data_IF_237263430960
#
_entry.id   IF_237263430960
#
_cell.length_a   1.000
_cell.length_b   1.000
_cell.length_c   1.000
_cell.angle_alpha   90.00
_cell.angle_beta   90.00
_cell.angle_gamma   90.00
#
_symmetry.space_group_name_H-M   'P 1'
#
loop_
_entity.id
_entity.type
_entity.pdbx_description
1 polymer ?
#
# COMPACT_ATOMS: atom_id res chain seq x y z
N UNK A 1 3.75 -11.24 -14.13
CA UNK A 1 4.94 -11.99 -13.28
C UNK A 1 3.63 -13.16 -12.49
N UNK A 2 3.89 -14.37 -12.60
CA UNK A 2 3.12 -15.30 -11.57
C UNK A 2 3.57 -14.99 -10.17
N UNK A 3 2.67 -15.07 -9.19
CA UNK A 3 2.61 -15.56 -7.71
C UNK A 3 2.96 -16.52 -7.73
N UNK A 4 4.42 -17.23 -7.00
CA UNK A 4 4.68 -18.27 -6.62
C UNK A 4 3.57 -18.86 -5.51
N UNK A 5 3.34 -20.20 -6.15
CA UNK A 5 2.60 -20.66 -5.60
C UNK A 5 2.88 -21.85 -4.40
N UNK A 6 2.53 -21.99 -2.86
CA UNK A 6 2.80 -22.84 -1.99
C UNK A 6 2.57 -24.27 -2.29
N UNK A 7 1.14 -24.68 -2.95
CA UNK A 7 0.95 -25.90 -3.07
C UNK A 7 0.38 -26.32 -4.63
N UNK A 8 0.77 -27.25 -5.11
CA UNK A 8 0.55 -27.34 -6.67
C UNK A 8 -1.10 -27.59 -7.03
N UNK A 9 -1.64 -27.55 -7.84
CA UNK A 9 -3.22 -28.04 -8.35
C UNK A 9 -3.22 -29.69 -7.94
N UNK A 10 -2.57 -30.56 -8.52
CA UNK A 10 -2.64 -32.04 -7.58
C UNK A 10 -2.80 -31.94 -6.41
N UNK A 11 -2.24 -31.42 -5.57
CA UNK A 11 -2.02 -31.59 -4.44
C UNK A 11 -3.56 -30.69 -3.66
N UNK A 12 -3.82 -29.89 -3.88
CA UNK A 12 -5.36 -28.97 -4.07
C UNK A 12 -6.46 -29.78 -4.32
N UNK A 13 -6.23 -30.76 -5.50
CA UNK A 13 -7.46 -32.00 -5.84
C UNK A 13 -7.23 -32.98 -5.35
N UNK A 14 -6.56 -33.69 -4.96
CA UNK A 14 -6.01 -34.52 -3.58
C UNK A 14 -6.98 -34.15 -2.41
N UNK A 15 -6.65 -33.16 -1.79
CA UNK A 15 -7.22 -32.57 -0.67
C UNK A 15 -8.60 -32.38 -0.89
N UNK A 16 -9.38 -32.15 -1.81
CA UNK A 16 -11.34 -31.92 -2.20
C UNK A 16 -11.38 -33.51 -2.22
N UNK A 17 -10.88 -34.05 -3.08
CA UNK A 17 -11.14 -35.73 -3.27
C UNK A 17 -11.00 -36.09 -1.82
N UNK A 18 -10.37 -36.57 -1.02
CA UNK A 18 -10.44 -36.60 0.37
C UNK A 18 -11.59 -36.63 1.13
N UNK A 19 -11.44 -34.88 0.76
CA UNK A 19 -12.51 -34.58 1.55
C UNK A 19 -14.37 -35.35 0.81
N UNK A 20 -14.50 -35.29 -0.74
CA UNK A 20 -15.64 -36.03 -0.77
C UNK A 20 -15.77 -37.55 -0.62
N UNK A 21 -14.67 -37.48 -0.57
CA UNK A 21 -14.95 -39.44 -1.15
C UNK A 21 -15.06 -40.14 0.66
N UNK A 22 -14.12 -39.46 1.33
CA UNK A 22 -13.76 -40.00 2.63
C UNK A 22 -14.38 -39.67 3.87
N UNK A 23 -15.46 -38.98 3.40
CA UNK A 23 -16.11 -38.14 4.33
C UNK A 23 -15.63 -37.64 5.55
N UNK A 24 -13.97 -37.10 5.70
CA UNK A 24 -13.28 -36.50 6.28
C UNK A 24 -12.98 -35.26 6.68
N UNK A 25 -13.34 -34.45 7.83
CA UNK A 25 -13.40 -33.31 7.74
C UNK A 25 -12.57 -32.44 7.15
N UNK A 26 -12.79 -31.41 6.83
CA UNK A 26 -11.79 -30.19 6.45
C UNK A 26 -10.71 -29.92 7.35
N UNK A 27 -11.05 -29.98 9.24
CA UNK A 27 -9.94 -29.71 9.83
C UNK A 27 -8.94 -30.95 9.87
N UNK A 28 -9.36 -32.14 9.92
CA UNK A 28 -8.54 -33.46 9.99
C UNK A 28 -7.65 -32.98 8.92
N UNK A 29 -7.95 -33.33 7.49
CA UNK A 29 -7.48 -33.23 6.49
C UNK A 29 -6.20 -32.12 6.18
N UNK A 30 -6.70 -30.96 6.79
CA UNK A 30 -5.91 -29.64 7.37
C UNK A 30 -4.67 -29.83 7.94
N UNK A 31 -5.23 -30.22 9.00
CA UNK A 31 -3.75 -30.68 9.96
C UNK A 31 -2.93 -32.26 9.25
N UNK A 32 -3.60 -32.71 9.02
CA UNK A 32 -2.94 -33.88 8.53
C UNK A 32 -1.34 -33.54 7.23
N UNK A 33 -2.17 -32.80 6.87
CA UNK A 33 -1.41 -32.39 5.45
C UNK A 33 -0.84 -31.06 5.50
N UNK A 34 -0.71 -29.89 7.32
CA UNK A 34 0.09 -29.55 7.23
C UNK A 34 -0.14 -28.11 6.58
N UNK A 35 -1.57 -27.49 6.64
CA UNK A 35 -2.19 -26.55 6.10
C UNK A 35 -3.24 -25.69 7.59
N UNK A 36 -3.87 -24.30 6.81
CA UNK A 36 -4.58 -23.89 7.57
C UNK A 36 -6.18 -24.56 6.50
N UNK A 37 -6.99 -24.95 7.32
CA UNK A 37 -8.43 -25.36 6.94
C UNK A 37 -8.83 -24.51 6.21
N UNK A 38 -9.04 -22.85 6.64
CA UNK A 38 -9.20 -22.07 5.34
C UNK A 38 -8.71 -21.83 3.76
N UNK A 39 -7.68 -22.26 3.68
CA UNK A 39 -7.24 -23.05 2.36
C UNK A 39 -7.89 -23.97 1.64
N UNK A 40 -8.35 -24.81 3.07
CA UNK A 40 -9.16 -26.38 2.06
C UNK A 40 -10.93 -25.76 1.69
N UNK A 41 -11.27 -25.07 2.72
CA UNK A 41 -12.79 -24.15 2.41
C UNK A 41 -12.70 -23.19 1.08
N UNK A 42 -11.96 -22.76 0.88
CA UNK A 42 -11.60 -21.62 -0.11
C UNK A 42 -11.19 -22.88 -1.60
N UNK A 43 -10.83 -23.92 -1.71
CA UNK A 43 -10.18 -24.41 -2.68
C UNK A 43 -11.70 -25.34 -3.60
N UNK A 44 -12.42 -25.45 -2.19
CA UNK A 44 -13.65 -26.49 -2.10
C UNK A 44 -14.71 -25.29 -2.81
N UNK A 45 -14.97 -24.31 -2.47
CA UNK A 45 -15.28 -22.78 -3.28
C UNK A 45 -15.13 -22.73 -4.91
N UNK A 46 -14.07 -22.56 -4.86
CA UNK A 46 -13.39 -22.26 -6.22
C UNK A 46 -13.57 -23.63 -6.58
N UNK A 47 -13.18 -24.63 -6.63
CA UNK A 47 -13.51 -25.70 -7.30
C UNK A 47 -15.00 -26.33 -8.01
N UNK A 48 -15.98 -26.37 -7.14
CA UNK A 48 -17.27 -26.44 -7.24
C UNK A 48 -17.88 -25.04 -8.15
N UNK A 49 -17.50 -24.09 -8.06
CA UNK A 49 -17.88 -22.90 -9.10
C UNK A 49 -17.35 -23.18 -10.72
N UNK A 50 -15.40 -23.61 -10.39
CA UNK A 50 -15.12 -23.49 -11.79
C UNK A 50 -14.36 -24.65 -11.95
N UNK A 51 -14.48 -25.65 -11.37
CA UNK A 51 -14.07 -27.03 -11.41
C UNK A 51 -12.08 -26.59 -11.26
N UNK A 52 -11.27 -27.51 -12.35
CA UNK A 52 -10.18 -27.79 -11.90
C UNK A 52 -9.23 -26.11 -12.26
N UNK A 53 -10.15 -25.45 -12.79
CA UNK A 53 -9.29 -23.38 -13.37
C UNK A 53 -9.93 -22.78 -12.26
N UNK A 54 -10.24 -23.64 -11.32
CA UNK A 54 -10.62 -22.54 -10.22
C UNK A 54 -9.47 -23.01 -8.78
N UNK A 55 -8.79 -23.47 -9.31
CA UNK A 55 -7.66 -24.35 -8.36
C UNK A 55 -6.42 -23.58 -9.21
N UNK A 56 -5.74 -23.59 -10.27
CA UNK A 56 -5.11 -22.94 -11.02
C UNK A 56 -4.28 -21.30 -10.22
N UNK A 57 -3.05 -21.30 -10.55
CA UNK A 57 -2.58 -20.02 -10.00
C UNK A 57 -3.17 -19.20 -10.91
N UNK A 58 -3.31 -17.86 -10.03
CA UNK A 58 -4.15 -16.29 -10.69
C UNK A 58 -3.52 -15.75 -10.73
N UNK A 59 -3.58 -15.20 -11.34
CA UNK A 59 -2.82 -13.82 -12.26
C UNK A 59 -3.22 -12.64 -11.06
N UNK A 60 -2.12 -11.29 -10.75
CA UNK A 60 -2.29 -10.19 -9.94
C UNK A 60 -3.76 -9.39 -10.73
N UNK A 61 -4.64 -9.16 -10.44
CA UNK A 61 -5.53 -8.54 -11.01
C UNK A 61 -5.79 -7.38 -10.21
N UNK A 62 -5.78 -6.09 -11.12
CA UNK A 62 -6.49 -4.31 -10.59
C UNK A 62 -8.05 -4.17 -10.36
N UNK A 63 -8.35 -4.06 -9.61
CA UNK A 63 -10.37 -3.93 -9.55
C UNK A 63 -10.25 -2.35 -9.87
N UNK A 64 -11.36 -1.84 -11.09
CA UNK A 64 -11.63 -0.41 -10.91
C UNK A 64 -12.44 -0.43 -9.47
N UNK A 65 -12.85 1.03 -9.08
CA UNK A 65 -13.84 1.28 -7.93
C UNK A 65 -14.95 0.89 -7.94
N UNK A 66 -15.80 0.71 -9.37
CA UNK A 66 -16.62 0.43 -9.86
C UNK A 66 -17.44 -1.22 -9.77
N UNK A 67 -16.14 -1.94 -10.37
CA UNK A 67 -16.20 -3.37 -9.40
C UNK A 67 -16.15 -3.50 -8.08
N UNK A 68 -15.43 -2.72 -7.71
CA UNK A 68 -15.36 -2.64 -5.65
C UNK A 68 -16.35 -2.96 -5.44
N UNK A 69 -17.21 -1.32 -5.45
CA UNK A 69 -18.48 -1.26 -5.03
C UNK A 69 -19.51 -1.62 -5.69
N UNK A 70 -19.65 -2.65 -6.77
CA UNK A 70 -20.49 -3.56 -7.28
C UNK A 70 -20.02 -4.64 -6.23
N UNK A 71 -18.55 -5.59 -6.05
CA UNK A 71 -19.13 -6.26 -4.74
C UNK A 71 -19.67 -6.11 -3.52
N UNK A 72 -19.14 -4.97 -2.89
CA UNK A 72 -19.68 -4.50 -1.77
C UNK A 72 -21.71 -4.77 -1.73
N UNK A 73 -21.52 -3.91 -2.67
CA UNK A 73 -23.03 -3.57 -2.50
C UNK A 73 -24.15 -5.36 -2.82
N UNK A 74 -23.27 -6.06 -3.60
CA UNK A 74 -24.47 -7.44 -3.74
C UNK A 74 -23.71 -8.43 -2.47
N UNK A 75 -23.03 -8.13 -1.08
CA UNK A 75 -22.59 -8.48 -0.49
C UNK A 75 -23.47 -7.71 1.02
N UNK A 76 -23.77 -6.47 0.51
CA UNK A 76 -25.12 -6.06 1.38
C UNK A 76 -26.69 -6.03 1.20
N UNK A 77 -26.56 -6.10 -0.16
CA UNK A 77 -28.12 -6.35 -0.88
C UNK A 77 -28.41 -7.77 -0.30
N UNK A 78 -27.79 -8.32 -0.76
CA UNK A 78 -28.15 -10.09 -1.05
C UNK A 78 -27.54 -10.95 0.17
N UNK A 79 -26.87 -10.34 0.97
CA UNK A 79 -26.66 -11.02 2.92
C UNK A 79 -25.44 -12.27 2.16
N UNK A 80 -24.63 -12.48 1.08
CA UNK A 80 -23.87 -13.38 0.91
C UNK A 80 -22.29 -12.87 1.91
N UNK A 81 -22.21 -14.09 2.25
CA UNK A 81 -20.64 -14.10 2.80
C UNK A 81 -19.73 -13.68 2.29
N UNK A 82 -18.55 -13.06 2.38
CA UNK A 82 -17.36 -12.39 1.94
C UNK A 82 -16.41 -13.53 1.51
N UNK A 83 -16.59 -14.44 1.79
CA UNK A 83 -16.01 -15.97 1.16
C UNK A 83 -16.89 -16.20 -0.30
N UNK A 84 -18.32 -16.17 0.11
CA UNK A 84 -19.26 -16.62 -1.11
C UNK A 84 -18.85 -15.49 -2.65
N UNK A 85 -18.81 -13.91 -2.07
CA UNK A 85 -18.74 -13.11 -2.74
C UNK A 85 -17.18 -13.21 -3.56
N UNK A 86 -16.76 -13.99 -2.65
CA UNK A 86 -15.16 -14.20 -3.33
C UNK A 86 -15.36 -15.47 -4.61
N UNK A 87 -15.84 -16.31 -4.63
CA UNK A 87 -15.97 -17.45 -5.28
C UNK A 87 -16.65 -16.58 -6.36
N UNK A 88 -17.90 -15.90 -5.80
CA UNK A 88 -18.48 -15.33 -7.02
C UNK A 88 -18.63 -14.45 -8.39
N UNK A 89 -17.59 -13.50 -7.55
CA UNK A 89 -16.92 -12.33 -8.28
C UNK A 89 -15.51 -12.22 -8.07
N UNK A 90 -14.82 -13.49 -8.27
CA UNK A 90 -13.28 -14.52 -8.57
C UNK A 90 -12.28 -13.53 -8.43
N UNK A 91 -12.59 -13.74 -6.90
CA UNK A 91 -11.78 -12.64 -6.03
C UNK A 91 -10.71 -13.52 -4.86
N UNK A 92 -9.39 -13.39 -5.18
CA UNK A 92 -8.98 -14.57 -4.83
C UNK A 92 -8.92 -14.65 -3.10
N UNK A 93 -8.77 -13.99 -2.57
CA UNK A 93 -8.61 -13.63 -0.90
C UNK A 93 -9.90 -12.67 -0.38
N UNK A 94 -10.12 -13.40 0.65
CA UNK A 94 -11.27 -12.67 1.46
C UNK A 94 -10.82 -11.25 2.05
N UNK A 95 -9.11 -11.65 2.41
CA UNK A 95 -8.31 -10.21 3.02
C UNK A 95 -8.89 -8.94 2.41
N UNK A 96 -8.85 -9.32 0.47
CA UNK A 96 -8.78 -8.10 -0.62
C UNK A 96 -10.23 -7.28 -0.14
N UNK A 97 -11.51 -8.29 -0.40
CA UNK A 97 -12.86 -7.71 -0.04
C UNK A 97 -13.25 -6.91 1.65
N UNK A 98 -12.66 -7.50 2.45
CA UNK A 98 -12.65 -6.66 3.73
C UNK A 98 -11.65 -5.72 3.82
N UNK A 99 -10.87 -5.74 3.05
CA UNK A 99 -9.81 -4.05 3.01
C UNK A 99 -10.65 -3.19 2.08
N UNK A 100 -11.60 -3.42 1.19
CA UNK A 100 -12.55 -3.11 0.37
C UNK A 100 -13.69 -2.47 1.12
N UNK A 101 -14.36 -2.83 2.21
CA UNK A 101 -15.09 -2.55 2.97
C UNK A 101 -14.87 -1.69 4.12
N UNK A 102 -13.42 -1.49 4.22
CA UNK A 102 -12.95 -0.93 5.18
C UNK A 102 -12.40 0.49 4.69
N UNK A 103 -11.98 0.27 3.70
CA UNK A 103 -11.55 1.37 2.47
C UNK A 103 -12.56 2.39 2.01
N UNK A 104 -14.16 1.70 2.02
CA UNK A 104 -15.58 2.28 1.50
C UNK A 104 -16.03 3.28 2.66
N UNK A 105 -16.11 2.23 4.26
CA UNK A 105 -16.32 3.25 5.30
C UNK A 105 -15.96 4.17 5.64
N UNK A 106 -14.55 4.35 5.28
CA UNK A 106 -13.68 5.31 5.69
C UNK A 106 -13.65 6.68 4.80
N UNK A 107 -13.96 6.08 3.70
CA UNK A 107 -14.06 7.23 2.71
C UNK A 107 -14.53 7.08 1.20
N UNK A 108 -15.74 6.23 1.63
CA UNK A 108 -16.67 6.18 0.36
C UNK A 108 -16.07 5.46 -0.86
N UNK A 109 -16.65 6.28 -2.15
CA UNK A 109 -16.23 5.91 -3.37
C UNK A 109 -14.40 5.94 -3.47
N UNK A 110 -14.30 7.30 -3.21
CA UNK A 110 -13.45 7.80 -3.51
C UNK A 110 -11.70 6.59 -2.90
N UNK A 111 -12.28 5.84 -1.52
CA UNK A 111 -11.88 4.77 -0.86
C UNK A 111 -11.46 3.41 -1.77
N UNK A 112 -12.23 3.46 -2.70
CA UNK A 112 -12.18 2.53 -3.21
C UNK A 112 -11.34 2.38 -4.71
N UNK A 113 -10.71 3.93 -5.06
CA UNK A 113 -9.57 3.83 -5.89
C UNK A 113 -8.70 3.41 -5.87
N UNK A 114 -7.78 2.73 -6.75
CA UNK A 114 -6.43 2.36 -6.96
C UNK A 114 -5.64 3.55 -6.69
N UNK A 115 -5.10 3.13 -5.56
CA UNK A 115 -4.07 4.13 -4.84
C UNK A 115 -2.48 3.88 -5.87
N UNK A 116 -2.31 4.76 -5.94
CA UNK A 116 -0.70 4.81 -7.26
C UNK A 116 0.36 4.00 -6.03
N UNK A 117 0.86 2.82 -6.87
CA UNK A 117 1.28 1.34 -6.41
C UNK A 117 2.75 1.78 -6.78
N UNK A 118 3.85 1.51 -5.56
CA UNK A 118 5.21 1.75 -5.84
C UNK A 118 5.72 3.04 -5.17
N UNK A 119 6.79 3.13 -4.59
CA UNK A 119 7.41 4.46 -4.13
C UNK A 119 7.24 5.87 -4.53
N UNK A 120 6.96 6.44 -3.77
CA UNK A 120 6.68 7.80 -4.04
C UNK A 120 7.92 8.40 -4.82
N UNK A 121 7.88 8.71 -5.93
CA UNK A 121 9.16 9.40 -6.65
C UNK A 121 10.00 10.14 -5.46
N UNK A 122 11.37 9.91 -5.76
CA UNK A 122 12.34 10.71 -5.31
C UNK A 122 12.19 12.44 -5.46
N UNK A 123 11.50 13.32 -4.59
CA UNK A 123 11.85 14.54 -4.93
C UNK A 123 13.06 14.81 -5.57
N UNK A 124 13.36 14.88 -7.16
CA UNK A 124 14.40 15.31 -7.60
C UNK A 124 15.34 16.84 -7.35
N UNK A 125 15.15 17.96 -6.36
CA UNK A 125 14.76 18.81 -6.14
C UNK A 125 16.22 19.03 -4.77
N UNK A 126 17.07 17.80 -4.61
CA UNK A 126 18.08 17.16 -3.65
C UNK A 126 19.00 17.44 -4.52
N UNK A 127 19.61 18.73 -5.19
CA UNK A 127 20.96 19.28 -5.46
C UNK A 127 21.97 18.75 -4.69
N UNK A 128 22.33 17.67 -5.04
CA UNK A 128 23.83 16.72 -4.00
C UNK A 128 24.78 18.06 -3.97
N UNK A 129 24.72 18.30 -2.51
CA UNK A 129 25.75 19.50 -2.52
C UNK A 129 27.21 19.40 -3.61
N UNK A 130 27.64 19.88 -4.62
CA UNK A 130 28.57 19.68 -4.77
C UNK A 130 30.01 19.92 -4.39
N UNK A 131 30.87 18.33 -4.55
CA UNK A 131 31.74 18.13 -3.59
C UNK A 131 33.09 19.35 -4.19
N UNK A 132 33.55 19.95 -3.04
CA UNK A 132 34.73 21.08 -3.04
C UNK A 132 35.76 19.93 -3.70
N UNK A 133 35.97 20.47 -4.52
CA UNK A 133 37.05 19.81 -5.32
C UNK A 133 38.90 20.36 -4.41
N UNK A 134 39.57 19.36 -4.44
CA UNK A 134 40.76 19.35 -3.79
C UNK A 134 41.85 20.41 -4.50
N UNK A 135 41.15 20.89 -5.29
CA UNK A 135 42.51 22.21 -5.92
C UNK A 135 42.10 23.91 -5.35
N UNK A 136 42.60 24.21 -4.54
CA UNK A 136 43.04 25.77 -4.02
C UNK A 136 42.30 26.65 -4.83
N UNK A 137 41.12 27.78 -4.35
CA UNK A 137 40.49 29.05 -4.79
C UNK A 137 41.03 29.14 -5.79
N UNK A 138 40.58 29.76 -6.86
CA UNK A 138 41.47 31.45 -7.35
C UNK A 138 41.00 32.41 -6.91
N UNK A 139 41.73 33.29 -6.47
CA UNK A 139 41.83 34.38 -6.01
C UNK A 139 40.10 35.58 -6.19
N UNK A 140 39.59 35.18 -7.40
CA UNK A 140 38.13 35.69 -7.23
C UNK A 140 37.43 34.76 -7.10
N UNK A 141 37.52 33.19 -6.44
CA UNK A 141 36.42 32.72 -6.34
C UNK A 141 36.67 32.66 -4.59
N UNK A 142 37.64 33.15 -4.00
CA UNK A 142 38.09 33.67 -2.68
C UNK A 142 37.02 34.76 -2.11
N UNK A 143 37.25 35.75 -3.05
CA UNK A 143 36.51 37.32 -3.11
C UNK A 143 35.21 36.78 -3.35
N UNK A 144 34.53 35.79 -4.16
CA UNK A 144 33.09 35.72 -4.19
C UNK A 144 32.49 35.04 -2.71
N UNK A 145 33.55 34.07 -2.64
CA UNK A 145 32.79 33.54 -1.24
C UNK A 145 32.89 34.17 0.43
N UNK A 146 33.69 35.27 0.22
CA UNK A 146 34.07 36.56 1.36
C UNK A 146 32.56 37.19 0.82
N UNK A 147 32.57 37.28 -0.23
CA UNK A 147 31.75 38.57 -0.72
C UNK A 147 30.12 37.87 -0.24
N UNK A 148 29.80 36.58 -0.19
CA UNK A 148 28.17 35.92 0.19
C UNK A 148 28.46 35.81 1.21
N UNK A 149 29.42 34.91 2.04
CA UNK A 149 29.63 35.10 3.52
C UNK A 149 29.40 36.60 4.21
N UNK A 150 29.70 37.64 3.75
CA UNK A 150 29.77 38.99 3.86
C UNK A 150 28.05 39.51 3.92
N UNK A 151 27.24 39.16 2.95
CA UNK A 151 25.90 39.43 2.55
C UNK A 151 25.08 38.26 3.42
N UNK A 152 25.52 37.55 3.81
CA UNK A 152 24.67 36.50 4.42
C UNK A 152 24.56 37.24 6.55
N UNK A 153 25.79 37.21 6.63
CA UNK A 153 26.32 38.31 7.89
C UNK A 153 25.10 39.76 7.88
N UNK A 154 25.02 40.12 6.77
CA UNK A 154 24.71 41.66 7.01
C UNK A 154 23.18 41.29 6.99
N UNK A 155 22.24 39.98 6.21
CA UNK A 155 20.70 39.80 6.66
C UNK A 155 20.74 39.37 7.61
N UNK A 156 21.93 38.75 8.33
CA UNK A 156 21.35 38.51 9.59
C UNK A 156 21.21 39.28 10.63
N UNK A 157 22.08 40.55 10.23
CA UNK A 157 22.36 41.70 11.31
C UNK A 157 20.93 42.61 11.11
N UNK A 158 20.23 42.52 9.70
CA UNK A 158 19.45 43.38 9.35
C UNK A 158 18.12 42.10 9.77
N UNK A 159 18.00 41.29 10.21
CA UNK A 159 16.74 40.31 10.47
C UNK A 159 17.36 40.57 12.40
N UNK A 160 18.18 40.62 13.12
CA UNK A 160 18.25 40.75 13.84
C UNK A 160 17.98 42.15 14.52
N UNK A 161 18.27 43.62 13.53
CA UNK A 161 17.64 44.48 13.96
C UNK A 161 15.85 44.71 13.55
N UNK A 162 15.74 43.86 12.26
CA UNK A 162 14.17 43.90 12.58
C UNK A 162 12.69 43.26 13.58
N UNK A 163 13.98 42.52 14.14
CA UNK A 163 13.49 41.79 15.36
C UNK A 163 13.28 42.69 17.10
N UNK A 164 14.30 43.58 16.92
CA UNK A 164 14.78 44.23 18.02
C UNK A 164 13.99 45.40 18.05
N UNK A 165 13.64 46.08 16.73
CA UNK A 165 12.80 47.21 16.61
C UNK A 165 11.50 46.90 16.85
N UNK A 166 10.96 45.78 16.61
CA UNK A 166 9.48 44.98 16.97
C UNK A 166 9.73 45.28 18.43
N UNK A 167 10.39 44.28 19.06
CA UNK A 167 10.97 44.15 20.27
C UNK A 167 10.33 45.21 20.94
N UNK A 168 11.24 46.84 20.53
CA UNK A 168 11.15 47.75 21.35
C UNK A 168 9.47 48.82 21.25
N UNK A 169 9.33 48.38 19.54
CA UNK A 169 7.57 48.91 19.82
C UNK A 169 6.59 48.43 20.72
N UNK A 170 7.25 47.12 20.51
CA UNK A 170 5.92 46.22 21.71
C UNK A 170 6.31 46.26 23.24
N UNK A 171 7.00 47.19 23.84
CA UNK A 171 7.19 47.38 25.23
C UNK A 171 6.28 48.46 25.17
N UNK A 172 5.12 48.57 26.33
CA UNK A 172 4.70 49.68 26.81
C UNK A 172 4.90 50.31 27.43
N UNK A 173 4.79 52.12 26.90
CA UNK A 173 6.09 52.63 28.14
C UNK A 173 5.95 52.99 29.01
N UNK A 174 6.39 52.66 30.17
CA UNK A 174 6.50 52.47 31.81
C UNK A 174 6.26 53.73 32.40
N UNK A 175 4.97 54.73 32.30
CA UNK A 175 5.41 55.59 32.80
C UNK A 175 5.41 55.36 34.47
#
# INVERSE_FOLDING_TARGET
>A
MYRKEKFSVAFKLECIELHKNSYRSIESIATEKGFNESNLRKWIGFYNKYGISGLEPRKNKSYSAWFKLKVLKAINTEFISQREACVRFDIPAQSTVLNWQRDYEKSGILGLENKPTGRPKKMSDYKRKKRKSDKPLTREEELLLENERLRAENDFLKKLDALTLKKNKQRPSKN
#
